data_IF_764321925761
#
_entry.id   IF_764321925761
#
_cell.length_a   1.000
_cell.length_b   1.000
_cell.length_c   1.000
_cell.angle_alpha   90.00
_cell.angle_beta   90.00
_cell.angle_gamma   90.00
#
_symmetry.space_group_name_H-M   'P 1'
#
loop_
_entity.id
_entity.type
_entity.pdbx_description
1 polymer ?
#
# COMPACT_ATOMS: atom_id res chain seq x y z
N UNK A 1 14.53 8.74 -7.52
CA UNK A 1 13.72 7.60 -7.66
C UNK A 1 13.18 7.29 -6.81
N UNK A 2 12.02 7.12 -5.94
CA UNK A 2 11.39 6.27 -4.77
C UNK A 2 11.36 4.87 -5.24
N UNK A 3 10.34 4.29 -4.74
CA UNK A 3 9.18 3.10 -4.68
C UNK A 3 7.56 3.52 -5.61
N UNK A 4 7.44 5.05 -5.58
CA UNK A 4 6.23 5.47 -5.30
C UNK A 4 6.60 5.67 -7.16
N UNK A 5 7.62 6.40 -7.85
CA UNK A 5 7.65 6.39 -9.14
C UNK A 5 7.39 4.93 -10.06
N UNK A 6 7.82 4.22 -9.46
CA UNK A 6 7.26 2.60 -10.24
C UNK A 6 6.23 2.50 -10.59
N UNK A 7 5.84 2.11 -11.72
CA UNK A 7 4.48 1.39 -12.47
C UNK A 7 4.09 0.08 -11.90
N UNK A 8 2.87 -0.60 -11.39
CA UNK A 8 2.22 -1.46 -10.94
C UNK A 8 2.17 -2.29 -12.08
N UNK A 9 2.61 -3.48 -12.22
CA UNK A 9 2.63 -4.24 -13.03
C UNK A 9 1.14 -5.14 -12.86
N UNK A 10 0.27 -5.49 -13.40
CA UNK A 10 -0.86 -6.32 -12.75
C UNK A 10 -0.47 -8.21 -12.97
N UNK A 11 -0.68 -8.76 -12.17
CA UNK A 11 -0.13 -10.01 -11.73
C UNK A 11 -0.81 -10.79 -12.83
N UNK A 12 0.12 -11.78 -13.81
CA UNK A 12 -0.78 -12.55 -14.70
C UNK A 12 -1.02 -13.58 -13.94
N UNK A 13 -0.41 -14.22 -12.58
CA UNK A 13 -0.56 -15.63 -12.55
C UNK A 13 0.62 -16.45 -12.72
N UNK A 14 0.91 -17.27 -11.89
CA UNK A 14 2.67 -18.06 -12.39
C UNK A 14 3.99 -17.72 -12.13
N UNK A 15 3.82 -16.60 -11.30
CA UNK A 15 4.92 -15.82 -10.95
C UNK A 15 5.11 -16.09 -9.39
N UNK A 16 6.05 -16.54 -9.18
CA UNK A 16 6.34 -17.09 -7.10
C UNK A 16 6.41 -15.78 -6.70
N UNK A 17 5.66 -15.98 -5.46
CA UNK A 17 5.64 -14.52 -4.29
C UNK A 17 7.49 -14.19 -4.54
N UNK A 18 7.64 -12.98 -4.25
CA UNK A 18 8.96 -12.35 -3.53
C UNK A 18 9.36 -13.25 -2.36
N UNK A 19 11.16 -13.62 -2.48
CA UNK A 19 11.78 -14.10 -1.75
C UNK A 19 12.09 -13.26 -0.29
N UNK A 20 11.66 -13.48 1.01
CA UNK A 20 11.93 -12.99 2.37
C UNK A 20 13.09 -12.00 2.22
N UNK A 21 14.20 -12.32 1.84
CA UNK A 21 15.26 -10.64 2.03
C UNK A 21 15.02 -9.74 0.99
N UNK A 22 14.20 -9.94 0.04
CA UNK A 22 13.54 -8.82 -1.50
C UNK A 22 13.08 -8.03 -0.21
N UNK A 23 11.78 -8.63 0.16
CA UNK A 23 10.82 -8.24 1.07
C UNK A 23 11.20 -7.43 2.55
N UNK A 24 12.43 -7.95 2.93
CA UNK A 24 13.02 -6.92 4.06
C UNK A 24 13.69 -5.70 3.59
N UNK A 25 14.06 -6.20 2.51
CA UNK A 25 15.02 -4.58 1.94
C UNK A 25 14.01 -3.50 0.99
N UNK A 26 12.47 -4.12 0.43
CA UNK A 26 11.72 -2.96 -0.19
C UNK A 26 10.96 -2.79 1.45
N UNK A 27 10.69 -3.28 2.69
CA UNK A 27 10.17 -2.53 3.75
C UNK A 27 11.37 -1.55 4.47
N UNK A 28 12.96 -1.48 4.19
CA UNK A 28 13.24 -0.80 4.63
C UNK A 28 13.42 -0.01 3.61
N UNK A 29 13.10 0.42 2.19
CA UNK A 29 13.34 1.41 1.53
C UNK A 29 11.67 2.08 1.59
N UNK A 30 10.27 1.21 2.31
CA UNK A 30 9.28 2.37 2.37
C UNK A 30 9.11 3.05 3.58
N UNK A 31 10.47 2.50 4.47
CA UNK A 31 10.38 3.69 5.75
C UNK A 31 9.63 3.13 6.68
N UNK A 32 9.41 4.12 7.36
CA UNK A 32 8.70 4.04 8.71
C UNK A 32 6.93 3.91 8.38
N UNK A 33 6.04 3.16 9.20
CA UNK A 33 4.53 2.84 9.25
C UNK A 33 4.08 1.82 8.61
N UNK A 34 4.77 0.80 7.49
CA UNK A 34 4.50 -0.27 7.07
C UNK A 34 4.80 -1.62 7.60
N UNK A 35 3.99 -2.61 7.59
CA UNK A 35 4.93 -3.77 8.39
C UNK A 35 3.94 -5.24 7.94
N UNK A 36 4.81 -6.22 8.25
CA UNK A 36 3.66 -7.59 7.50
C UNK A 36 3.08 -8.00 8.51
N UNK A 37 1.85 -8.28 8.52
CA UNK A 37 0.56 -9.27 9.23
C UNK A 37 1.13 -10.33 9.30
N UNK A 38 -0.19 -10.70 10.14
CA UNK A 38 0.44 -12.28 10.34
C UNK A 38 -0.02 -13.21 8.96
N UNK A 39 -0.71 -12.76 8.34
CA UNK A 39 -0.77 -13.27 6.90
C UNK A 39 0.41 -13.23 5.76
N UNK A 40 1.16 -12.21 5.98
CA UNK A 40 2.17 -12.03 5.51
C UNK A 40 1.88 -10.59 4.41
N UNK A 41 1.04 -9.91 4.31
CA UNK A 41 0.62 -8.80 3.91
C UNK A 41 0.93 -7.47 4.13
N UNK A 42 1.27 -6.73 3.25
CA UNK A 42 1.60 -4.95 3.40
C UNK A 42 0.56 -4.42 4.77
N UNK A 43 0.94 -4.19 5.44
CA UNK A 43 -0.20 -3.64 6.53
C UNK A 43 0.22 -2.24 6.68
N UNK A 44 -0.64 -0.66 6.77
CA UNK A 44 -0.26 0.41 7.71
C UNK A 44 -1.77 1.14 8.20
N UNK A 45 -1.57 1.54 9.38
CA UNK A 45 -2.70 2.57 9.61
C UNK A 45 -2.12 4.05 9.90
N UNK A 46 -2.82 5.09 8.72
CA UNK A 46 -3.29 6.57 8.35
C UNK A 46 -4.15 6.80 9.49
N UNK A 47 -3.45 7.66 10.61
CA UNK A 47 -4.50 8.55 11.38
C UNK A 47 -4.76 10.07 10.94
N UNK A 48 -5.99 10.60 11.51
CA UNK A 48 -6.19 11.68 11.04
C UNK A 48 -7.27 12.42 11.55
N UNK A 49 -7.75 13.87 11.82
CA UNK A 49 -8.25 14.76 12.83
C UNK A 49 -9.78 14.24 12.95
N UNK A 50 -10.64 14.07 11.56
CA UNK A 50 -12.38 13.72 11.62
C UNK A 50 -11.86 12.76 10.19
N UNK A 51 -13.42 12.08 10.84
CA UNK A 51 -13.44 10.90 9.32
C UNK A 51 -13.78 11.71 8.10
N UNK A 52 -14.15 13.23 7.30
CA UNK A 52 -13.46 13.64 6.25
C UNK A 52 -12.37 13.63 6.04
N UNK A 53 -11.25 13.97 6.65
CA UNK A 53 -9.92 13.66 5.85
C UNK A 53 -9.67 12.39 5.47
N UNK A 54 -9.98 11.17 6.81
CA UNK A 54 -9.73 9.87 6.48
C UNK A 54 -10.36 9.46 5.08
N UNK A 55 -11.73 10.04 4.89
CA UNK A 55 -12.33 9.57 3.46
C UNK A 55 -11.74 10.23 2.16
N UNK A 56 -11.54 11.46 2.57
CA UNK A 56 -10.30 12.25 1.49
C UNK A 56 -9.37 11.10 1.18
N UNK A 57 -8.54 10.97 1.92
CA UNK A 57 -7.27 9.74 1.94
C UNK A 57 -7.76 8.88 1.44
N UNK A 58 -8.87 8.12 1.51
CA UNK A 58 -9.45 6.88 1.18
C UNK A 58 -9.88 6.83 -0.43
N UNK A 59 -10.50 8.05 -0.82
CA UNK A 59 -10.21 8.38 -2.10
C UNK A 59 -9.23 8.59 -2.83
N UNK A 60 -8.25 9.57 -2.85
CA UNK A 60 -6.97 9.51 -3.16
C UNK A 60 -6.34 8.09 -3.64
N UNK A 61 -6.35 7.74 -1.99
CA UNK A 61 -5.70 6.12 -2.38
C UNK A 61 -6.23 5.23 -3.97
N UNK A 62 -7.93 5.27 -3.37
CA UNK A 62 -8.57 4.85 -5.18
C UNK A 62 -8.57 5.09 -5.66
N UNK A 63 -8.19 6.12 -6.50
CA UNK A 63 -7.95 7.12 -7.56
C UNK A 63 -6.44 6.60 -8.53
N UNK A 64 -5.62 6.41 -7.07
CA UNK A 64 -4.24 6.14 -7.49
C UNK A 64 -4.32 4.24 -8.15
N UNK A 65 -4.31 3.76 -7.01
CA UNK A 65 -5.16 1.93 -7.42
C UNK A 65 -6.03 1.45 -8.88
N UNK A 66 -6.74 2.38 -8.86
CA UNK A 66 -7.23 2.44 -10.51
C UNK A 66 -6.82 2.66 -11.44
N UNK A 67 -5.90 3.90 -11.61
CA UNK A 67 -4.51 4.51 -12.13
C UNK A 67 -3.21 3.21 -12.40
N UNK A 68 -3.23 2.56 -11.22
CA UNK A 68 -2.54 1.36 -11.44
C UNK A 68 -2.56 -0.01 -11.63
N UNK A 69 -4.12 -0.17 -11.56
CA UNK A 69 -4.66 -1.38 -11.52
C UNK A 69 -4.09 -2.84 -10.74
N UNK A 70 -3.91 -1.79 -9.58
CA UNK A 70 -3.55 -2.90 -8.44
C UNK A 70 -3.93 -2.16 -6.70
N UNK A 71 -5.37 -3.08 -6.47
CA UNK A 71 -5.68 -2.29 -5.52
C UNK A 71 -5.69 -2.82 -4.02
N UNK A 72 -5.36 -2.06 -2.88
CA UNK A 72 -5.43 -2.34 -1.72
C UNK A 72 -6.85 -2.65 -0.96
N UNK A 73 -6.83 -3.53 0.38
CA UNK A 73 -7.73 -3.34 0.84
C UNK A 73 -7.72 -2.13 1.68
N UNK A 74 -8.55 -1.31 2.03
CA UNK A 74 -8.88 -0.25 2.98
C UNK A 74 -9.93 0.04 3.81
N UNK A 75 -9.75 -0.08 4.63
CA UNK A 75 -10.42 0.19 6.33
C UNK A 75 -10.73 1.56 6.45
N UNK A 76 -12.01 1.98 6.70
CA UNK A 76 -12.38 3.19 6.68
C UNK A 76 -12.92 3.56 7.97
N UNK A 77 -13.02 4.30 9.07
CA UNK A 77 -12.99 4.72 10.16
C UNK A 77 -12.66 6.15 10.78
N UNK A 78 -13.56 6.42 12.06
CA UNK A 78 -13.70 7.91 12.27
C UNK A 78 -12.14 8.17 12.42
N UNK A 79 -11.35 9.24 12.06
CA UNK A 79 -9.78 10.16 12.08
C UNK A 79 -9.35 8.79 11.69
N UNK A 80 -9.39 7.84 10.67
CA UNK A 80 -8.32 6.67 10.53
C UNK A 80 -8.99 5.85 9.36
N UNK A 81 -7.60 5.55 8.45
CA UNK A 81 -7.34 4.57 7.65
C UNK A 81 -6.65 3.11 7.50
N UNK A 82 -6.89 2.36 7.68
CA UNK A 82 -6.02 1.23 7.65
C UNK A 82 -5.88 1.11 6.25
N UNK A 83 -4.32 0.48 5.34
CA UNK A 83 -4.73 0.07 4.17
C UNK A 83 -3.98 -1.61 4.64
N UNK A 84 -4.57 -2.62 3.63
CA UNK A 84 -3.54 -3.46 3.58
C UNK A 84 -3.16 -3.93 2.31
N UNK A 85 -2.58 -4.46 1.71
CA UNK A 85 -1.79 -4.64 0.32
C UNK A 85 -1.05 -6.14 -0.06
N UNK A 86 -1.53 -6.68 -0.80
CA UNK A 86 -0.98 -8.54 -1.83
C UNK A 86 -1.16 -8.21 -3.31
N UNK A 87 -0.80 -9.36 -3.44
CA UNK A 87 -1.43 -9.85 -4.80
C UNK A 87 -2.16 -10.74 -4.88
N UNK A 88 -3.58 -10.46 -4.60
CA UNK A 88 -4.63 -11.94 -4.46
C UNK A 88 -4.22 -12.98 -5.10
N UNK A 89 -4.07 -12.81 -6.21
CA UNK A 89 -3.74 -13.90 -7.50
C UNK A 89 -2.99 -15.12 -7.01
N UNK A 90 -1.89 -14.42 -6.24
CA UNK A 90 -0.37 -15.42 -6.00
C UNK A 90 -0.86 -16.05 -4.57
N UNK A 91 -1.65 -15.52 -3.40
CA UNK A 91 -1.52 -15.05 -2.05
C UNK A 91 -0.22 -14.73 -1.78
N UNK A 92 0.32 -13.73 -1.80
CA UNK A 92 1.87 -12.81 -1.58
C UNK A 92 2.08 -11.95 -2.31
N UNK A 93 3.02 -11.42 -1.90
CA UNK A 93 3.75 -10.04 -2.70
C UNK A 93 4.80 -10.15 -3.39
N UNK A 94 4.22 -8.82 -4.44
CA UNK A 94 5.35 -8.34 -5.56
C UNK A 94 5.88 -7.27 -5.46
N UNK A 95 6.85 -6.40 -6.59
CA UNK A 95 7.24 -5.45 -6.24
C UNK A 95 6.04 -4.25 -6.48
N UNK A 96 4.63 -4.90 -6.89
CA UNK A 96 3.64 -3.72 -6.82
C UNK A 96 2.97 -3.78 -5.96
N UNK A 97 3.56 -4.42 -4.75
CA UNK A 97 2.61 -4.17 -3.36
C UNK A 97 3.01 -2.84 -2.44
N UNK A 98 4.35 -3.02 -3.18
CA UNK A 98 5.56 -2.33 -2.75
C UNK A 98 5.22 -1.16 -3.08
N UNK A 99 4.85 -0.62 -4.60
CA UNK A 99 4.98 0.84 -5.55
C UNK A 99 3.83 1.15 -4.52
N UNK A 100 2.62 0.37 -4.47
CA UNK A 100 1.26 0.72 -3.99
C UNK A 100 1.43 1.13 -2.84
N UNK A 101 1.53 0.71 -1.52
CA UNK A 101 1.91 1.50 -0.48
C UNK A 101 3.11 2.70 -0.42
N UNK A 102 3.92 3.06 -1.21
CA UNK A 102 4.48 4.07 -1.42
C UNK A 102 3.74 4.94 -2.19
N UNK A 103 3.23 4.65 -3.14
CA UNK A 103 2.07 5.85 -3.49
C UNK A 103 0.86 6.10 -2.12
N UNK A 104 0.84 5.27 -1.39
CA UNK A 104 -0.27 5.63 -0.47
C UNK A 104 0.41 6.57 0.61
N UNK A 105 1.56 6.18 1.15
CA UNK A 105 2.43 7.08 1.61
C UNK A 105 2.16 8.67 1.09
N UNK A 106 2.76 8.78 -0.36
CA UNK A 106 2.57 10.30 -0.86
C UNK A 106 1.70 11.16 -0.79
N UNK A 107 0.44 10.00 -1.23
CA UNK A 107 -0.95 10.62 -0.84
C UNK A 107 -1.07 11.28 0.28
N UNK A 108 -0.96 10.12 1.53
CA UNK A 108 -0.78 11.05 2.95
C UNK A 108 -0.21 12.15 3.61
N UNK A 109 1.12 12.61 2.81
CA UNK A 109 1.87 13.98 3.03
C UNK A 109 0.66 15.12 2.89
N UNK A 110 -0.21 15.10 1.87
CA UNK A 110 -0.94 16.19 1.98
C UNK A 110 -1.59 16.36 3.23
N UNK A 111 -2.12 15.46 3.83
CA UNK A 111 -2.78 15.79 5.31
C UNK A 111 -1.53 15.47 7.05
N UNK A 112 -1.00 15.67 6.32
CA UNK A 112 0.66 16.14 7.68
C UNK A 112 0.40 17.07 8.58
N UNK A 113 -0.73 18.16 7.63
CA UNK A 113 -0.26 19.78 8.47
C UNK A 113 -1.25 19.73 9.24
#
# INVERSE_FOLDING_TARGET
MGLADNKCVPCRGGVPPLEPKKIEELLKQLGRGWSLNQKGHLERLYTFKDFAQALAFVNKVGAVAEAEGHHPDLYLAWGKCGVEIWTHKINGLTESDFYMAAKADREFEAFRA
#
